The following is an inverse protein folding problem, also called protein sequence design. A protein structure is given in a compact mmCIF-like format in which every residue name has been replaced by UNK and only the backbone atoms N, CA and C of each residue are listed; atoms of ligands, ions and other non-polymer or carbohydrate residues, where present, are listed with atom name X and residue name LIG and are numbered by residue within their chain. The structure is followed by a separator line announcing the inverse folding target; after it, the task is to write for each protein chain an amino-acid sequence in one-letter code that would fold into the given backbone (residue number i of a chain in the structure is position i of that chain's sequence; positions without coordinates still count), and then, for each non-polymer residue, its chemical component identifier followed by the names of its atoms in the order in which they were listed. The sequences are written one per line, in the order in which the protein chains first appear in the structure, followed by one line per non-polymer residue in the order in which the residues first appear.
data_IF_668603392918
#
_entry.id   IF_668603392918
#
_cell.length_a   1.000
_cell.length_b   1.000
_cell.length_c   1.000
_cell.angle_alpha   90.00
_cell.angle_beta   90.00
_cell.angle_gamma   90.00
#
_symmetry.space_group_name_H-M   'P 1'
#
loop_
_entity.id
_entity.type
_entity.pdbx_description
1 polymer ?
#
# COMPACT_ATOMS: atom_id res chain seq x y z
N UNK A 1 6.13 25.30 -2.85
CA UNK A 1 7.36 25.31 -2.69
C UNK A 1 7.12 23.42 -2.09
N UNK A 2 8.05 22.60 -3.03
CA UNK A 2 8.25 21.04 -3.00
C UNK A 2 8.87 20.38 -1.48
N UNK A 3 7.98 20.02 -0.81
CA UNK A 3 8.22 19.05 0.89
C UNK A 3 8.71 18.37 -0.09
N UNK A 4 8.19 17.64 -1.16
CA UNK A 4 9.13 16.12 -1.73
C UNK A 4 10.23 17.03 -2.16
N UNK A 5 11.35 15.85 -2.17
CA UNK A 5 12.46 16.21 -2.60
C UNK A 5 12.30 15.45 -3.99
N UNK A 6 12.01 13.92 -4.42
CA UNK A 6 12.10 13.18 -5.23
C UNK A 6 10.61 12.67 -5.12
N UNK A 7 10.30 11.85 -6.64
CA UNK A 7 8.91 10.99 -6.71
C UNK A 7 9.47 10.22 -7.64
N UNK A 8 8.98 9.05 -7.16
CA UNK A 8 9.12 7.73 -8.21
C UNK A 8 7.64 7.78 -8.10
N UNK A 9 7.50 7.09 -9.57
CA UNK A 9 6.22 7.01 -9.97
C UNK A 9 5.78 5.45 -11.27
N UNK A 10 5.09 5.00 -11.47
CA UNK A 10 4.87 4.01 -12.86
C UNK A 10 4.54 4.57 -14.11
N UNK A 11 5.09 4.10 -15.09
CA UNK A 11 5.37 4.86 -16.65
C UNK A 11 3.97 5.62 -17.20
N UNK A 12 4.09 6.79 -17.52
CA UNK A 12 2.99 7.46 -18.27
C UNK A 12 2.61 8.37 -17.05
N UNK A 13 2.93 8.78 -15.49
CA UNK A 13 2.95 9.55 -14.65
C UNK A 13 3.80 10.51 -14.95
N UNK A 14 4.80 11.07 -14.96
CA UNK A 14 5.67 11.82 -14.83
C UNK A 14 4.92 13.03 -15.27
N UNK A 15 4.26 12.99 -16.60
CA UNK A 15 3.97 14.21 -17.02
C UNK A 15 2.97 14.86 -16.44
N UNK A 16 2.01 14.39 -15.57
CA UNK A 16 1.14 15.07 -14.75
C UNK A 16 1.83 15.92 -13.72
N UNK A 17 2.98 15.09 -13.14
CA UNK A 17 4.22 15.60 -11.78
C UNK A 17 4.56 16.78 -12.53
N UNK A 18 4.85 17.24 -13.56
CA UNK A 18 5.76 18.28 -14.42
C UNK A 18 4.81 19.05 -14.54
N UNK A 19 3.43 19.09 -14.88
CA UNK A 19 2.45 19.96 -14.94
C UNK A 19 2.29 20.60 -13.57
N UNK A 20 2.01 20.13 -12.53
CA UNK A 20 1.74 20.32 -11.05
C UNK A 20 3.31 20.70 -10.72
N UNK A 21 4.31 21.44 -11.48
CA UNK A 21 5.53 22.15 -10.83
C UNK A 21 6.88 21.41 -10.37
N UNK A 22 6.56 20.00 -10.70
CA UNK A 22 7.94 19.49 -10.32
C UNK A 22 9.23 19.19 -11.43
N UNK A 23 10.43 19.62 -11.10
CA UNK A 23 11.40 19.85 -12.12
C UNK A 23 11.52 18.01 -12.66
N UNK A 24 11.94 17.97 -13.88
CA UNK A 24 11.80 16.32 -14.53
C UNK A 24 12.83 15.91 -13.47
N UNK A 25 14.59 16.47 -13.72
CA UNK A 25 15.15 16.12 -12.55
C UNK A 25 15.16 15.23 -11.22
N UNK A 26 13.71 15.72 -10.56
CA UNK A 26 13.12 14.99 -9.54
C UNK A 26 12.19 13.67 -9.73
N UNK A 27 11.72 13.44 -10.95
CA UNK A 27 11.10 12.78 -11.29
C UNK A 27 11.55 11.73 -11.89
N UNK A 28 11.58 9.95 -11.24
CA UNK A 28 11.78 9.24 -11.79
C UNK A 28 10.33 8.31 -12.08
N UNK A 29 10.50 8.04 -13.01
CA UNK A 29 9.35 7.13 -14.27
C UNK A 29 9.75 5.85 -14.48
N UNK A 30 8.96 4.57 -13.85
CA UNK A 30 9.82 3.19 -14.13
C UNK A 30 8.65 2.50 -14.99
N UNK A 31 9.08 1.16 -15.34
CA UNK A 31 8.40 0.19 -15.14
C UNK A 31 7.85 -0.37 -13.86
N UNK A 32 7.33 -1.71 -14.36
CA UNK A 32 7.52 -2.93 -13.15
C UNK A 32 8.98 -3.26 -12.79
N UNK A 33 8.80 -3.83 -11.39
CA UNK A 33 10.03 -4.58 -11.18
C UNK A 33 11.51 -3.84 -11.36
N UNK A 34 11.35 -2.45 -11.17
CA UNK A 34 12.30 -1.60 -11.55
C UNK A 34 12.57 -0.98 -10.32
N UNK A 35 14.20 -1.02 -9.80
CA UNK A 35 14.63 -0.27 -9.13
C UNK A 35 15.00 1.09 -8.85
N UNK A 36 14.35 2.23 -8.42
CA UNK A 36 15.27 3.53 -8.44
C UNK A 36 16.39 3.95 -6.94
N UNK A 37 17.21 4.33 -7.41
CA UNK A 37 18.29 4.32 -6.61
C UNK A 37 18.15 5.81 -6.21
N UNK A 38 17.28 6.24 -4.95
CA UNK A 38 17.31 7.47 -4.34
C UNK A 38 18.62 8.32 -3.71
N UNK A 39 19.29 7.40 -2.35
CA UNK A 39 20.51 7.58 -2.31
C UNK A 39 21.61 6.24 -1.91
N UNK A 40 22.57 6.62 -1.00
CA UNK A 40 23.14 4.71 -0.76
C UNK A 40 21.98 4.40 0.38
N UNK A 41 21.49 5.13 1.16
CA UNK A 41 20.73 4.66 2.25
C UNK A 41 19.08 4.00 1.86
N UNK A 42 18.67 4.48 0.24
CA UNK A 42 17.52 3.84 0.34
C UNK A 42 17.13 3.75 -1.78
N UNK A 43 17.00 2.56 -1.95
CA UNK A 43 15.74 2.25 -3.04
C UNK A 43 14.69 1.71 -3.00
N UNK A 44 13.90 2.48 -4.24
CA UNK A 44 12.55 2.60 -4.46
C UNK A 44 12.55 1.83 -5.74
N UNK A 45 11.41 0.30 -5.38
CA UNK A 45 11.32 -0.45 -6.00
C UNK A 45 9.91 -0.24 -6.47
N UNK A 46 9.40 0.09 -7.82
CA UNK A 46 8.26 0.06 -9.05
C UNK A 46 7.67 -1.52 -8.71
N UNK A 47 6.66 -1.68 -8.27
CA UNK A 47 6.09 -3.18 -8.33
C UNK A 47 4.73 -3.46 -8.81
N UNK A 48 4.52 -4.52 -9.67
CA UNK A 48 3.20 -4.79 -9.91
C UNK A 48 1.87 -4.44 -9.12
N UNK A 49 0.82 -3.79 -9.44
CA UNK A 49 -0.17 -3.63 -8.65
C UNK A 49 -1.51 -3.90 -9.81
N UNK A 50 -2.59 -4.08 -9.41
CA UNK A 50 -3.71 -4.79 -10.04
C UNK A 50 -5.16 -3.77 -9.62
N UNK A 51 -4.65 -2.88 -10.20
CA UNK A 51 -5.73 -1.57 -10.17
C UNK A 51 -5.37 -1.14 -11.69
N UNK A 52 -6.49 -0.10 -12.25
CA UNK A 52 -6.38 0.56 -13.51
C UNK A 52 -5.95 1.87 -13.11
N UNK A 53 -5.49 3.03 -14.03
CA UNK A 53 -5.46 4.50 -14.13
C UNK A 53 -5.97 4.95 -15.16
N UNK A 54 -6.50 6.30 -14.77
CA UNK A 54 -7.51 7.56 -15.35
C UNK A 54 -8.88 7.47 -14.90
N UNK A 55 -9.77 8.76 -15.76
CA UNK A 55 -10.62 9.37 -14.53
C UNK A 55 -11.65 9.28 -15.51
N UNK A 56 -11.55 9.16 -16.80
CA UNK A 56 -12.47 9.79 -17.62
C UNK A 56 -12.70 8.31 -18.73
N UNK A 57 -13.18 8.93 -20.06
CA UNK A 57 -13.48 7.95 -21.10
C UNK A 57 -12.22 7.23 -21.81
N UNK A 58 -11.15 7.16 -21.50
CA UNK A 58 -9.55 6.70 -21.56
C UNK A 58 -9.31 6.39 -20.36
N UNK A 59 -8.87 4.75 -20.20
CA UNK A 59 -8.26 3.93 -18.76
C UNK A 59 -7.37 3.52 -18.97
N UNK A 60 -6.21 3.36 -18.51
CA UNK A 60 -4.75 2.27 -18.57
C UNK A 60 -3.77 3.39 -19.63
N UNK A 61 -3.37 4.74 -19.69
CA UNK A 61 -2.68 5.60 -20.01
C UNK A 61 -1.88 5.42 -19.26
N UNK A 62 -1.27 5.24 -18.06
CA UNK A 62 -0.74 5.16 -17.08
C UNK A 62 -0.15 3.82 -16.31
N UNK A 63 0.38 3.91 -15.69
CA UNK A 63 1.18 2.77 -15.11
C UNK A 63 0.37 2.26 -13.61
N UNK A 64 -0.65 1.75 -13.04
CA UNK A 64 -0.41 1.69 -11.69
C UNK A 64 0.23 0.87 -10.82
N UNK A 65 1.34 1.16 -9.90
CA UNK A 65 1.82 0.47 -8.96
C UNK A 65 2.00 0.96 -7.73
N UNK A 66 2.69 -0.77 -6.69
CA UNK A 66 2.81 -0.53 -5.62
C UNK A 66 4.48 -0.10 -5.53
N UNK A 67 4.67 -0.21 -4.20
CA UNK A 67 6.56 0.23 -3.97
C UNK A 67 6.74 -0.65 -3.03
N UNK A 68 8.02 -1.24 -3.01
CA UNK A 68 9.03 -1.63 -1.87
C UNK A 68 10.01 -0.54 -1.34
N UNK A 69 10.01 0.36 -0.52
CA UNK A 69 10.97 0.47 0.00
C UNK A 69 12.30 -0.16 0.82
N UNK A 70 13.69 -0.37 0.21
CA UNK A 70 14.39 -0.97 0.88
C UNK A 70 15.50 -0.36 1.21
N UNK A 71 16.00 -0.35 2.62
CA UNK A 71 17.18 0.24 3.03
C UNK A 71 18.14 -1.04 4.00
N UNK A 72 18.98 -0.63 4.32
CA UNK A 72 20.01 -1.93 4.76
C UNK A 72 19.28 -2.29 6.12
N UNK A 73 18.62 -1.32 6.53
CA UNK A 73 17.82 -2.99 7.55
C UNK A 73 16.89 -2.80 7.98
N UNK A 74 15.96 -2.30 6.79
CA UNK A 74 14.30 -2.18 6.88
C UNK A 74 13.82 -2.69 5.48
N UNK A 75 13.05 -3.00 5.52
CA UNK A 75 12.26 -3.74 4.09
C UNK A 75 10.54 -3.06 4.20
N UNK A 76 10.07 -2.21 4.04
CA UNK A 76 8.48 -1.39 3.94
C UNK A 76 7.84 -1.95 2.36
N UNK A 77 7.04 -2.27 2.40
CA UNK A 77 5.90 -2.54 1.49
C UNK A 77 4.68 -1.65 1.27
N UNK A 78 4.46 -1.02 0.39
CA UNK A 78 3.10 -0.38 -0.06
C UNK A 78 2.52 -0.44 -1.15
N UNK A 79 1.14 -1.38 -0.88
CA UNK A 79 0.53 -2.00 -2.39
C UNK A 79 -0.21 -0.59 -2.98
N UNK A 80 0.04 0.40 -3.26
CA UNK A 80 -0.88 0.89 -3.78
C UNK A 80 -2.39 1.03 -3.32
N UNK A 81 -3.60 1.25 -4.63
CA UNK A 81 -4.81 0.71 -4.22
C UNK A 81 -4.34 -1.24 -5.21
N UNK A 82 -5.31 -2.01 -5.22
CA UNK A 82 -5.01 -3.20 -5.90
C UNK A 82 -6.02 -4.43 -5.34
N UNK A 83 -6.54 -5.52 -6.41
CA UNK A 83 -7.25 -6.55 -5.78
C UNK A 83 -6.07 -7.73 -5.81
N UNK A 84 -6.10 -8.56 -5.06
CA UNK A 84 -5.84 -9.54 -4.50
C UNK A 84 -5.12 -11.10 -5.74
N UNK A 85 -4.30 -11.01 -5.81
CA UNK A 85 -3.68 -11.99 -6.39
C UNK A 85 -2.45 -12.60 -5.99
N UNK A 86 -1.76 -13.63 -7.11
CA UNK A 86 -0.18 -14.47 -6.55
C UNK A 86 0.66 -13.70 -6.98
N UNK A 87 0.47 -12.44 -6.96
CA UNK A 87 2.27 -11.16 -7.20
C UNK A 87 2.43 -11.40 -5.55
N UNK A 88 1.53 -10.66 -4.77
CA UNK A 88 2.05 -10.72 -3.65
C UNK A 88 3.15 -11.69 -2.64
N UNK A 89 2.53 -13.20 -3.27
CA UNK A 89 3.68 -14.33 -3.07
C UNK A 89 4.65 -14.17 -3.78
N UNK A 90 4.73 -14.05 -5.16
CA UNK A 90 5.94 -13.91 -5.66
C UNK A 90 7.05 -12.23 -5.42
N UNK A 91 6.63 -11.14 -4.87
CA UNK A 91 7.00 -10.08 -4.15
C UNK A 91 7.43 -10.87 -3.01
N UNK A 92 6.77 -11.07 -2.51
CA UNK A 92 7.28 -11.52 -0.83
C UNK A 92 8.28 -12.50 -1.27
N UNK A 93 8.43 -13.66 -2.08
CA UNK A 93 9.68 -14.47 -1.83
C UNK A 93 11.01 -13.51 -2.84
N UNK A 94 10.76 -12.56 -3.55
CA UNK A 94 11.71 -11.91 -4.19
C UNK A 94 12.50 -10.99 -3.16
N UNK A 95 11.71 -10.43 -2.45
CA UNK A 95 12.43 -9.63 -1.30
C UNK A 95 13.15 -10.12 0.04
N UNK A 96 12.32 -11.57 0.07
CA UNK A 96 12.23 -12.15 1.49
C UNK A 96 11.51 -11.72 2.79
N UNK A 97 10.80 -11.34 2.26
CA UNK A 97 9.68 -10.48 3.39
C UNK A 97 9.72 -9.07 3.97
N UNK A 98 8.86 -8.48 4.28
CA UNK A 98 9.13 -7.30 4.65
C UNK A 98 8.75 -6.93 6.48
N UNK A 99 9.29 -6.20 6.43
CA UNK A 99 9.27 -5.89 8.01
C UNK A 99 8.07 -4.76 8.28
N UNK A 100 7.45 -4.14 7.43
CA UNK A 100 6.02 -3.48 7.46
C UNK A 100 5.54 -3.75 6.07
N UNK A 101 4.30 -4.07 6.04
CA UNK A 101 3.60 -3.81 4.78
C UNK A 101 1.93 -3.37 4.80
N UNK A 102 2.11 -1.87 4.22
CA UNK A 102 1.55 -1.04 4.11
C UNK A 102 -0.27 -1.19 3.06
N UNK A 103 -1.23 -1.98 3.44
CA UNK A 103 -1.75 -2.79 2.59
C UNK A 103 -2.94 -2.36 2.34
N UNK A 104 -4.22 -2.03 1.28
CA UNK A 104 -5.55 -1.72 0.88
C UNK A 104 -6.28 -2.37 1.47
N UNK A 105 -7.33 -2.24 2.01
CA UNK A 105 -8.00 -2.10 3.47
C UNK A 105 -9.71 -1.86 3.42
N UNK A 106 -9.58 -1.14 2.24
CA UNK A 106 -11.21 -0.13 2.42
C UNK A 106 -12.16 0.05 1.22
N UNK A 107 -11.76 -0.38 0.20
CA UNK A 107 -12.82 0.50 -0.85
C UNK A 107 -13.43 -1.25 -1.47
N UNK A 108 -13.26 -2.11 -1.15
CA UNK A 108 -13.53 -3.30 -1.56
C UNK A 108 -15.52 -3.35 -1.56
N UNK A 109 -15.85 -4.15 -3.13
CA UNK A 109 -16.91 -4.80 -3.12
C UNK A 109 -16.58 -5.89 -4.36
N UNK A 110 -17.44 -6.71 -4.15
CA UNK A 110 -17.60 -7.92 -5.34
C UNK A 110 -18.00 -7.69 -6.18
N UNK A 111 -18.23 -6.63 -6.62
CA UNK A 111 -18.46 -6.10 -8.05
C UNK A 111 -17.26 -5.72 -9.10
N UNK A 112 -16.16 -5.35 -7.96
CA UNK A 112 -14.95 -4.79 -8.06
C UNK A 112 -13.66 -5.09 -7.10
N UNK A 113 -14.01 -6.43 -6.90
CA UNK A 113 -13.13 -7.17 -5.85
C UNK A 113 -11.73 -7.45 -6.74
N UNK A 114 -11.71 -7.46 -8.21
CA UNK A 114 -10.31 -7.36 -8.84
C UNK A 114 -9.53 -6.05 -8.86
N UNK A 115 -9.86 -5.22 -7.98
CA UNK A 115 -9.05 -3.63 -8.12
C UNK A 115 -9.31 -3.39 -6.68
N UNK A 116 -9.69 -4.05 -5.88
CA UNK A 116 -9.77 -3.78 -4.34
C UNK A 116 -9.72 -5.25 -3.89
N UNK A 117 -9.05 -5.67 -2.67
CA UNK A 117 -9.26 -6.48 -1.81
C UNK A 117 -9.90 -6.68 -0.66
N UNK A 118 -10.63 -7.56 -0.72
CA UNK A 118 -11.47 -7.88 0.98
C UNK A 118 -10.99 -7.90 1.98
N UNK A 119 -11.25 -7.60 2.67
CA UNK A 119 -10.30 -7.58 3.94
C UNK A 119 -9.24 -9.14 4.45
N UNK A 120 -10.13 -10.22 4.27
CA UNK A 120 -9.26 -11.60 4.25
C UNK A 120 -8.44 -11.39 3.21
N UNK A 121 -8.39 -10.74 2.19
CA UNK A 121 -7.89 -11.31 0.87
C UNK A 121 -6.56 -9.99 1.33
N UNK A 122 -6.78 -8.97 2.42
CA UNK A 122 -5.54 -8.07 2.87
C UNK A 122 -4.53 -8.85 3.34
N UNK A 123 -5.68 -9.60 4.36
CA UNK A 123 -4.78 -10.47 5.50
C UNK A 123 -4.05 -11.96 4.48
N UNK A 124 -4.07 -12.40 4.12
CA UNK A 124 -3.86 -13.20 2.54
C UNK A 124 -2.26 -13.16 2.16
N UNK A 125 -2.55 -11.52 1.64
CA UNK A 125 -1.78 -10.53 1.09
C UNK A 125 -0.41 -10.71 2.01
N UNK A 126 -0.85 -10.24 2.83
CA UNK A 126 0.32 -9.67 4.37
C UNK A 126 1.20 -11.18 4.60
N UNK A 127 0.09 -12.48 4.72
CA UNK A 127 1.12 -13.92 4.48
C UNK A 127 1.91 -14.23 3.86
N UNK A 128 1.14 -13.33 2.32
CA UNK A 128 2.19 -13.81 1.03
C UNK A 128 3.35 -13.25 0.73
N UNK A 129 3.49 -12.02 1.08
CA UNK A 129 4.62 -10.99 1.29
C UNK A 129 5.36 -11.62 2.65
N UNK A 130 5.16 -12.32 3.31
CA UNK A 130 5.72 -12.47 4.37
C UNK A 130 6.39 -11.39 5.53
N UNK A 131 5.29 -10.70 5.88
CA UNK A 131 5.73 -9.61 6.42
C UNK A 131 5.17 -9.65 8.02
N UNK A 132 6.02 -8.98 8.62
CA UNK A 132 6.02 -8.88 10.16
C UNK A 132 5.18 -8.24 10.57
N UNK A 133 4.88 -7.16 9.88
CA UNK A 133 3.89 -6.21 10.74
C UNK A 133 3.01 -5.95 9.53
N UNK A 134 2.05 -5.48 9.52
CA UNK A 134 0.59 -4.77 8.62
C UNK A 134 0.14 -3.57 9.07
N UNK A 135 -0.27 -2.89 8.22
CA UNK A 135 -1.09 -1.23 8.40
C UNK A 135 -1.88 -1.20 7.50
N UNK A 136 -3.28 -1.19 7.57
CA UNK A 136 -4.34 -0.87 7.04
C UNK A 136 -4.38 0.35 6.33
N UNK A 137 -4.55 0.60 4.99
CA UNK A 137 -4.73 1.87 4.57
C UNK A 137 -6.08 2.06 3.43
N UNK A 138 -5.96 3.33 2.95
CA UNK A 138 -7.75 3.30 1.82
C UNK A 138 -8.59 2.86 2.79
N UNK A 139 -8.83 3.31 4.11
CA UNK A 139 -10.02 3.50 4.71
C UNK A 139 -10.36 4.31 5.84
N UNK A 140 -10.94 4.33 6.93
CA UNK A 140 -11.43 5.25 7.72
C UNK A 140 -11.66 6.52 8.12
N UNK A 141 -11.95 6.79 6.28
CA UNK A 141 -12.21 8.56 6.12
C UNK A 141 -13.61 8.29 5.85
N UNK A 142 -13.88 7.91 4.96
CA UNK A 142 -15.20 7.53 3.95
C UNK A 142 -15.29 6.49 3.12
N UNK A 143 -16.26 5.64 3.24
CA UNK A 143 -16.62 4.17 2.19
C UNK A 143 -16.76 5.06 0.49
N UNK A 144 -16.08 4.69 -0.07
CA UNK A 144 -16.69 4.70 -1.47
C UNK A 144 -17.38 3.20 -1.96
N UNK A 145 -17.44 2.65 -1.08
CA UNK A 145 -18.45 0.96 -1.52
C UNK A 145 -19.84 1.62 -0.63
N UNK A 146 -20.42 -0.06 -0.66
CA UNK A 146 -21.84 -0.26 -0.17
C UNK A 146 -20.95 -0.42 1.31
N UNK A 147 -20.35 -0.77 1.84
CA UNK A 147 -20.51 -1.32 3.03
C UNK A 147 -20.38 -0.44 4.34
N UNK A 148 -20.32 -0.73 5.79
CA UNK A 148 -19.86 0.50 6.60
C UNK A 148 -18.55 0.91 6.51
N UNK A 149 -18.34 1.93 7.02
CA UNK A 149 -16.94 2.80 7.35
C UNK A 149 -16.07 1.82 8.24
N UNK A 150 -16.81 1.15 9.10
CA UNK A 150 -15.86 0.17 10.34
C UNK A 150 -15.54 -1.05 9.78
N UNK A 151 -16.43 -1.70 9.02
CA UNK A 151 -16.30 -2.71 8.30
C UNK A 151 -15.13 -3.15 8.07
N UNK A 152 -14.32 -2.80 7.03
CA UNK A 152 -12.80 -3.10 6.74
C UNK A 152 -11.87 -3.56 8.25
N UNK A 153 -12.12 -2.70 9.33
CA UNK A 153 -11.03 -2.76 10.22
C UNK A 153 -11.74 -3.96 11.60
N UNK A 154 -12.90 -4.51 11.26
CA UNK A 154 -13.66 -5.58 12.41
C UNK A 154 -13.20 -6.73 11.49
N UNK A 155 -13.63 -6.83 9.90
CA UNK A 155 -13.15 -7.82 9.25
C UNK A 155 -11.26 -8.67 8.88
N UNK A 156 -11.08 -7.74 9.14
CA UNK A 156 -9.03 -7.13 9.09
C UNK A 156 -8.89 -7.82 10.47
N UNK A 157 -9.14 -7.38 11.55
CA UNK A 157 -8.92 -7.56 12.76
C UNK A 157 -9.24 -8.97 13.14
N UNK A 158 -9.91 -9.61 12.56
CA UNK A 158 -10.60 -11.12 12.84
C UNK A 158 -10.06 -12.04 12.11
N UNK A 159 -9.61 -11.50 10.83
CA UNK A 159 -8.66 -12.45 9.50
C UNK A 159 -7.52 -12.36 9.82
N UNK A 160 -6.20 -11.41 10.72
CA UNK A 160 -5.22 -10.96 11.07
C UNK A 160 -5.31 -12.38 12.13
N UNK A 161 -6.36 -12.15 12.98
CA UNK A 161 -5.87 -13.05 14.37
C UNK A 161 -5.42 -14.44 13.70
N UNK A 162 -7.08 -14.78 13.11
CA UNK A 162 -7.25 -16.19 12.34
C UNK A 162 -5.41 -16.80 11.60
N UNK A 163 -4.94 -16.05 11.15
CA UNK A 163 -3.27 -16.20 10.30
C UNK A 163 -2.62 -15.55 11.30
N UNK A 164 -2.26 -15.53 12.69
CA UNK A 164 -1.58 -15.30 13.40
C UNK A 164 -0.41 -14.04 12.74
N UNK A 165 -1.38 -13.09 12.30
CA UNK A 165 -0.67 -11.79 11.89
C UNK A 165 -0.55 -10.81 12.98
N UNK A 166 0.64 -9.82 13.18
CA UNK A 166 0.64 -8.80 13.91
C UNK A 166 0.20 -7.31 13.38
N UNK A 167 -1.00 -6.80 13.19
CA UNK A 167 -1.23 -5.74 12.78
C UNK A 167 -1.72 -4.88 13.75
N UNK A 168 -1.00 -3.46 13.09
CA UNK A 168 -0.96 -2.28 13.65
C UNK A 168 -2.12 -1.09 12.67
N UNK A 169 -3.04 -1.21 13.50
CA UNK A 169 -4.22 -0.15 12.62
C UNK A 169 -4.31 1.56 13.76
N UNK A 170 -3.06 1.92 13.26
CA UNK A 170 -2.90 3.59 14.10
C UNK A 170 -4.42 4.37 13.27
N UNK A 171 -4.97 4.95 14.70
CA UNK A 171 -5.79 6.32 14.48
C UNK A 171 -5.00 7.49 13.42
N UNK A 172 -5.87 7.78 12.27
CA UNK A 172 -5.68 8.88 11.78
C UNK A 172 -4.53 10.03 12.44
N UNK A 173 -3.54 10.28 11.94
CA UNK A 173 -2.37 11.10 12.99
C UNK A 173 -1.69 10.63 14.19
N UNK A 174 -1.80 9.43 14.47
CA UNK A 174 -1.04 8.75 15.11
C UNK A 174 0.43 8.08 14.52
N UNK A 175 1.42 8.42 15.00
CA UNK A 175 2.82 7.89 14.97
C UNK A 175 3.06 6.38 15.09
N UNK A 176 3.68 5.61 14.16
CA UNK A 176 4.32 4.27 14.13
C UNK A 176 5.10 4.47 14.23
N UNK A 177 6.42 3.47 14.78
CA UNK A 177 7.50 3.28 14.72
C UNK A 177 8.03 1.87 14.22
N UNK A 178 8.65 1.32 13.17
CA UNK A 178 8.50 0.43 12.28
C UNK A 178 10.11 0.23 13.19
N UNK A 179 9.35 -1.18 13.52
CA UNK A 179 10.47 -2.64 14.07
C UNK A 179 9.89 -2.28 15.91
N UNK A 180 9.68 -1.13 16.04
CA UNK A 180 9.03 -0.94 17.98
C UNK A 180 7.87 -2.15 18.03
N UNK A 181 7.98 -2.90 19.09
CA UNK A 181 7.59 -4.41 18.97
C UNK A 181 6.46 -3.84 20.41
N UNK A 182 7.03 -2.79 21.07
CA UNK A 182 6.11 -2.06 21.76
C UNK A 182 5.31 -1.54 21.77
N UNK A 183 4.83 -1.16 20.86
CA UNK A 183 3.68 -0.04 20.57
C UNK A 183 2.59 -1.01 20.21
N UNK A 184 1.70 -0.20 20.64
CA UNK A 184 0.01 -0.96 20.67
C UNK A 184 -0.97 -0.13 20.06
N UNK A 185 -1.87 -0.13 19.05
CA UNK A 185 -3.01 0.82 18.56
C UNK A 185 -4.55 -0.05 19.01
N UNK A 186 -4.47 0.42 19.93
CA UNK A 186 -6.36 0.25 20.23
C UNK A 186 -7.10 0.30 19.30
N UNK A 187 -8.85 -0.62 18.97
CA UNK A 187 -10.07 -0.56 17.73
C UNK A 187 -10.29 0.88 18.41
N UNK A 188 -9.68 2.03 18.05
CA UNK A 188 -10.97 3.42 18.04
C UNK A 188 -11.36 3.77 17.49
N UNK A 189 -11.79 2.82 16.09
CA UNK A 189 -13.09 2.68 15.36
C UNK A 189 -14.55 2.15 16.34
N UNK A 190 -13.88 1.25 17.25
CA UNK A 190 -15.24 0.99 17.97
C UNK A 190 -15.86 1.80 18.90
N UNK A 191 -14.68 3.23 19.05
CA UNK A 191 -14.86 4.40 19.47
C UNK A 191 -15.73 5.55 19.15
N UNK A 192 -15.99 5.37 18.16
CA UNK A 192 -16.54 6.63 16.67
C UNK A 192 -18.29 5.98 16.57
N UNK A 193 -19.01 7.08 16.43
CA UNK A 193 -20.21 7.15 15.91
C UNK A 193 -20.02 6.87 14.45
#
# INVERSE_FOLDING_TARGET
EPKVKHVVTGLGNGGYYEKWGYPLEKISEEDWNTPVKIDDGLTVWVLPARHFSGRMLKRNQTLYAGFAFITPGRKVFYSGDGGYDGRFARIGDQFGGFDLAILEDGQYNKDWHSVHMMPEETAQAAVDLHAKTVVPCHNGKYPLSTHQWKDPYIRLVKAAHEKDLTLLPPMIGETLRIGDQNQYFGRWWELMN
#
